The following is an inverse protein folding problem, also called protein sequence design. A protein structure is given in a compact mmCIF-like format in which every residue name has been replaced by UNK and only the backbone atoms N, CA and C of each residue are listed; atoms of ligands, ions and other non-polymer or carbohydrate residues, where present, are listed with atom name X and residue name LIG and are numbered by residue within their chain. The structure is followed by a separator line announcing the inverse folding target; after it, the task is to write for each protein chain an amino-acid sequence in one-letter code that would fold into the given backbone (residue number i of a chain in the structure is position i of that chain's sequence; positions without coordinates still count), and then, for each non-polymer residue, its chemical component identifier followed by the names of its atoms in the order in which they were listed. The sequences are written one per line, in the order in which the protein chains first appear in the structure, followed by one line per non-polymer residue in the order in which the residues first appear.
data_IF_922317576116
#
_entry.id   IF_922317576116
#
_cell.length_a   1.000
_cell.length_b   1.000
_cell.length_c   1.000
_cell.angle_alpha   90.00
_cell.angle_beta   90.00
_cell.angle_gamma   90.00
#
_symmetry.space_group_name_H-M   'P 1'
#
loop_
_entity.id
_entity.type
_entity.pdbx_description
1 polymer ?
#
# COMPACT_ATOMS: atom_id res chain seq x y z
N UNK A 1 -5.99 -18.10 -9.70
CA UNK A 1 -5.77 -17.04 -9.13
C UNK A 1 -5.44 -15.35 -9.73
N UNK A 2 -5.90 -14.23 -9.29
CA UNK A 2 -4.94 -13.06 -9.38
C UNK A 2 -4.15 -12.91 -8.80
N UNK A 3 -2.77 -13.08 -9.32
CA UNK A 3 -1.60 -13.16 -7.99
C UNK A 3 -1.01 -12.01 -7.65
N UNK A 4 -1.34 -10.83 -8.25
CA UNK A 4 -1.51 -9.12 -8.05
C UNK A 4 -2.19 -8.67 -6.76
N UNK A 5 -3.76 -9.40 -6.77
CA UNK A 5 -4.55 -9.23 -5.70
C UNK A 5 -3.67 -10.00 -4.53
N UNK A 6 -3.27 -10.75 -4.55
CA UNK A 6 -2.48 -10.81 -3.33
C UNK A 6 -1.28 -10.00 -2.82
N UNK A 7 -0.54 -9.85 -3.42
CA UNK A 7 0.54 -8.60 -3.31
C UNK A 7 0.03 -7.68 -2.92
N UNK A 8 -0.96 -7.00 -3.23
CA UNK A 8 -1.75 -5.76 -3.28
C UNK A 8 -2.30 -6.01 -1.52
N UNK A 9 -2.85 -7.08 -1.54
CA UNK A 9 -3.02 -7.08 0.42
C UNK A 9 -2.57 -7.21 0.73
N UNK A 10 -1.09 -8.17 0.65
CA UNK A 10 -0.16 -8.45 1.55
C UNK A 10 0.39 -6.93 1.93
N UNK A 11 0.89 -6.41 0.90
CA UNK A 11 1.45 -4.77 0.88
C UNK A 11 0.47 -3.73 2.13
N UNK A 12 -0.77 -3.40 1.74
CA UNK A 12 -1.76 -2.98 2.25
C UNK A 12 -1.77 -3.35 3.47
N UNK A 13 -1.65 -4.81 4.13
CA UNK A 13 -1.06 -5.44 5.81
C UNK A 13 -0.26 -5.10 6.57
N UNK A 14 0.75 -4.88 6.06
CA UNK A 14 2.40 -4.54 5.99
C UNK A 14 1.87 -3.05 6.71
N UNK A 15 1.71 -2.25 5.62
CA UNK A 15 1.57 -0.81 5.57
C UNK A 15 0.67 -0.14 6.68
N UNK A 16 -0.26 -1.13 6.96
CA UNK A 16 -1.14 -0.67 7.86
C UNK A 16 -0.90 -1.36 9.41
N UNK A 17 0.32 -2.30 9.28
CA UNK A 17 0.38 -3.19 10.51
C UNK A 17 0.69 -1.84 12.00
N UNK A 18 0.77 -2.56 13.14
CA UNK A 18 1.71 -1.18 14.00
C UNK A 18 0.27 -0.63 14.98
N UNK A 19 0.95 -0.08 16.48
CA UNK A 19 0.10 0.49 17.12
C UNK A 19 -0.46 1.89 17.18
N UNK A 20 0.02 2.43 15.84
CA UNK A 20 -0.23 3.91 15.97
C UNK A 20 -1.59 4.27 15.46
N UNK A 21 -2.57 5.55 16.37
CA UNK A 21 -3.50 5.09 16.10
C UNK A 21 -4.40 5.41 15.22
N UNK A 22 -3.53 6.05 13.87
CA UNK A 22 -3.57 6.34 12.35
C UNK A 22 -3.44 5.08 11.34
N UNK A 23 -2.95 3.84 12.04
CA UNK A 23 -3.02 2.83 11.23
C UNK A 23 -4.27 1.75 11.74
N UNK A 24 -4.40 1.82 12.82
CA UNK A 24 -5.30 1.00 13.76
C UNK A 24 -6.73 1.57 13.31
N UNK A 25 -6.85 2.75 12.44
CA UNK A 25 -8.02 3.42 12.19
C UNK A 25 -7.76 2.83 10.59
N UNK A 26 -6.72 3.45 9.68
CA UNK A 26 -6.56 2.95 8.52
C UNK A 26 -6.55 1.40 8.26
N UNK A 27 -6.74 0.47 9.12
CA UNK A 27 -6.73 -0.95 8.87
C UNK A 27 -7.98 -1.38 9.23
N UNK A 28 -8.81 -0.77 10.02
CA UNK A 28 -10.15 -0.72 10.06
C UNK A 28 -10.91 -0.29 8.80
N UNK A 29 -10.71 0.82 7.89
CA UNK A 29 -11.29 1.16 6.50
C UNK A 29 -10.79 0.39 5.77
N UNK A 30 -9.42 -0.22 5.63
CA UNK A 30 -9.18 -1.23 4.70
C UNK A 30 -9.67 -2.99 4.66
N UNK A 31 -10.06 -2.96 6.34
CA UNK A 31 -11.56 -4.34 6.32
C UNK A 31 -12.91 -4.21 5.75
N UNK A 32 -13.46 -3.01 5.31
CA UNK A 32 -14.33 -2.18 5.27
C UNK A 32 -14.93 -2.29 3.80
N UNK A 33 -13.59 -2.10 3.18
CA UNK A 33 -13.04 -1.46 1.97
C UNK A 33 -13.47 -2.71 0.81
N UNK A 34 -14.01 -1.80 -0.25
CA UNK A 34 -13.69 -3.14 -1.64
C UNK A 34 -12.96 -2.22 -2.94
N UNK A 35 -11.93 -2.70 -3.25
CA UNK A 35 -11.43 -2.43 -4.25
C UNK A 35 -12.25 -2.37 -5.48
N UNK A 36 -11.96 -1.23 -5.56
CA UNK A 36 -13.15 -0.62 -7.04
C UNK A 36 -12.74 -0.37 -8.23
N UNK A 37 -11.22 -0.20 -8.42
CA UNK A 37 -10.57 -0.24 -9.62
C UNK A 37 -9.21 -0.76 -9.43
N UNK A 38 -8.32 -1.84 -10.61
CA UNK A 38 -7.03 -2.27 -10.45
C UNK A 38 -6.76 -2.03 -12.02
N UNK A 39 -5.67 -0.77 -12.25
CA UNK A 39 -5.48 -0.31 -13.38
C UNK A 39 -3.79 -1.14 -13.36
N UNK A 40 -3.59 -1.69 -14.52
CA UNK A 40 -1.65 -1.79 -14.59
C UNK A 40 -1.66 -0.97 -15.71
N UNK A 41 0.11 0.05 -15.36
CA UNK A 41 0.43 0.85 -16.20
C UNK A 41 1.72 0.50 -16.94
N UNK A 42 2.41 -0.79 -16.93
CA UNK A 42 3.06 -1.37 -17.33
C UNK A 42 4.70 -1.63 -16.44
N UNK A 43 4.91 0.16 -15.59
CA UNK A 43 5.31 -0.09 -14.78
C UNK A 43 5.19 -0.40 -13.31
N UNK A 44 3.84 -0.42 -12.99
CA UNK A 44 3.40 -0.59 -11.62
C UNK A 44 1.82 -0.90 -11.73
N UNK A 45 0.98 -0.47 -10.89
CA UNK A 45 -0.33 -0.56 -10.69
C UNK A 45 -1.05 0.59 -9.85
N UNK A 46 -2.01 0.69 -10.49
CA UNK A 46 -2.96 1.26 -9.29
C UNK A 46 -4.21 0.57 -8.59
N UNK A 47 -4.33 0.49 -6.92
CA UNK A 47 -5.14 0.02 -6.75
C UNK A 47 -6.23 1.00 -5.57
N UNK A 48 -7.30 1.35 -6.52
CA UNK A 48 -8.47 2.17 -5.76
C UNK A 48 -9.17 1.57 -5.13
N UNK A 49 -9.72 2.19 -4.12
CA UNK A 49 -10.69 1.40 -3.10
C UNK A 49 -11.71 2.57 -2.92
N UNK A 50 -13.07 1.76 -2.40
CA UNK A 50 -13.87 2.60 -2.12
C UNK A 50 -14.36 2.10 -0.46
N UNK A 51 -14.06 3.39 0.50
CA UNK A 51 -14.49 3.07 1.52
C UNK A 51 -15.84 3.73 1.54
N UNK A 52 -16.52 2.74 2.69
CA UNK A 52 -17.51 3.09 3.05
C UNK A 52 -17.62 4.36 4.56
N UNK A 53 -19.09 4.94 3.98
CA UNK A 53 -19.30 6.22 5.23
C UNK A 53 -19.25 5.48 6.44
N UNK A 54 -19.47 4.29 6.86
CA UNK A 54 -19.35 3.57 8.22
C UNK A 54 -18.05 3.57 9.00
N UNK A 55 -17.12 3.46 7.73
CA UNK A 55 -15.69 3.57 8.63
C UNK A 55 -15.74 4.68 9.00
N UNK A 56 -14.51 4.12 10.23
CA UNK A 56 -13.49 4.94 10.92
C UNK A 56 -12.72 5.97 9.92
N UNK A 57 -13.05 7.54 10.47
CA UNK A 57 -12.06 8.19 9.46
C UNK A 57 -10.95 9.44 10.71
N UNK A 58 -9.63 9.67 9.90
CA UNK A 58 -8.79 10.42 10.00
C UNK A 58 -9.38 11.42 10.62
N UNK A 59 -9.23 12.25 11.79
CA UNK A 59 -9.54 13.57 11.33
C UNK A 59 -8.63 14.30 10.37
N UNK A 60 -9.81 15.44 9.88
CA UNK A 60 -9.63 16.21 8.72
C UNK A 60 -8.64 17.36 8.46
N UNK A 61 -7.19 16.41 7.93
CA UNK A 61 -6.24 17.32 7.89
C UNK A 61 -5.19 17.44 6.76
N UNK A 62 -5.53 16.74 6.05
CA UNK A 62 -4.54 16.52 4.42
C UNK A 62 -4.68 15.31 4.35
N UNK A 63 -3.50 15.48 3.37
CA UNK A 63 -3.48 13.88 2.28
C UNK A 63 -1.74 13.62 3.22
N UNK A 64 -1.88 12.26 3.56
CA UNK A 64 -1.27 11.27 4.21
C UNK A 64 -0.99 10.61 3.03
N UNK A 65 0.54 10.34 2.96
CA UNK A 65 1.42 9.47 2.13
C UNK A 65 2.50 8.15 3.22
N UNK A 66 2.03 7.24 2.90
CA UNK A 66 2.65 6.33 3.49
C UNK A 66 3.77 5.05 2.37
N UNK A 67 4.91 5.07 2.61
CA UNK A 67 5.57 5.01 1.63
C UNK A 67 6.54 4.09 2.05
N UNK A 68 6.82 3.20 3.04
CA UNK A 68 7.77 2.67 3.31
C UNK A 68 8.10 1.13 3.45
N UNK A 69 7.22 0.21 2.56
CA UNK A 69 7.27 -0.84 2.13
C UNK A 69 7.62 -0.72 1.03
N UNK A 70 8.55 -1.94 0.65
CA UNK A 70 8.94 -2.57 -0.53
C UNK A 70 9.10 -4.05 -0.85
N UNK A 71 9.09 -4.76 -2.25
CA UNK A 71 8.98 -6.27 -2.50
C UNK A 71 10.36 -6.33 -2.83
N UNK A 72 10.95 -7.22 -3.00
CA UNK A 72 11.55 -8.17 -3.90
C UNK A 72 10.45 -8.78 -4.75
N UNK A 73 10.72 -8.64 -6.05
CA UNK A 73 9.82 -9.39 -6.94
C UNK A 73 10.44 -10.27 -8.05
N UNK A 74 10.31 -11.65 -8.24
CA UNK A 74 11.63 -12.39 -9.11
C UNK A 74 10.69 -11.72 -10.68
N UNK A 75 11.52 -11.63 -11.52
CA UNK A 75 11.59 -10.59 -12.80
C UNK A 75 11.54 -8.90 -12.59
N UNK A 76 11.80 -8.67 -11.21
CA UNK A 76 12.69 -7.25 -11.37
C UNK A 76 13.79 -7.04 -10.52
N UNK A 77 15.09 -6.38 -11.29
CA UNK A 77 16.28 -6.25 -10.93
C UNK A 77 16.87 -5.50 -9.23
N UNK A 78 15.18 -4.90 -9.31
CA UNK A 78 15.75 -3.44 -8.35
C UNK A 78 14.62 -3.76 -7.65
N UNK A 79 13.78 -4.52 -7.44
CA UNK A 79 12.54 -5.00 -6.61
C UNK A 79 11.20 -3.67 -7.15
N UNK A 80 10.06 -3.73 -6.03
CA UNK A 80 9.15 -2.64 -6.26
C UNK A 80 8.76 -1.77 -4.92
N UNK A 81 8.70 -0.63 -4.97
CA UNK A 81 8.18 0.16 -3.81
C UNK A 81 6.46 0.33 -3.81
N UNK A 82 6.22 1.11 -2.85
CA UNK A 82 4.24 0.79 -3.24
C UNK A 82 4.29 2.50 -1.63
N UNK A 83 3.32 3.28 -2.27
CA UNK A 83 2.75 4.14 -1.74
C UNK A 83 1.12 3.84 -1.43
N UNK A 84 0.58 4.02 -0.07
CA UNK A 84 -0.73 4.35 0.03
C UNK A 84 -0.64 5.94 0.01
N UNK A 85 -1.82 6.13 -0.39
CA UNK A 85 -2.42 7.33 -0.68
C UNK A 85 -3.48 7.81 0.32
N UNK A 86 -4.03 8.32 1.19
CA UNK A 86 -4.54 8.58 2.07
C UNK A 86 -5.36 10.06 2.25
N UNK A 87 -6.40 10.52 1.54
CA UNK A 87 -7.16 11.75 1.36
C UNK A 87 -8.44 11.77 1.86
N UNK A 88 -8.95 13.32 2.54
CA UNK A 88 -10.02 13.31 3.33
C UNK A 88 -9.86 12.65 4.58
N UNK A 89 -9.10 11.69 4.20
CA UNK A 89 -9.43 11.15 6.06
C UNK A 89 -9.63 9.74 6.09
N UNK A 90 -9.46 9.63 4.67
CA UNK A 90 -9.75 7.47 4.05
C UNK A 90 -8.73 7.13 3.54
N UNK A 91 -8.57 6.13 2.67
CA UNK A 91 -7.62 5.16 2.31
C UNK A 91 -8.41 5.83 0.59
N UNK A 92 -7.52 6.15 -0.27
CA UNK A 92 -8.08 6.20 -1.62
C UNK A 92 -7.33 5.48 -2.80
N UNK A 93 -5.97 4.82 -3.18
CA UNK A 93 -5.84 4.29 -3.53
C UNK A 93 -4.02 3.84 -3.10
N UNK A 94 -3.50 2.62 -3.32
CA UNK A 94 -2.29 1.88 -3.48
C UNK A 94 -1.95 1.85 -5.02
N UNK A 95 -0.65 2.84 -5.09
CA UNK A 95 0.82 2.78 -6.27
C UNK A 95 1.17 1.39 -5.63
N UNK A 96 1.40 0.99 -6.56
CA UNK A 96 3.29 0.08 -6.56
C UNK A 96 3.48 -0.01 -8.10
N UNK A 97 5.08 0.27 -7.80
CA UNK A 97 5.85 0.74 -9.01
C UNK A 97 7.44 0.17 -8.96
N UNK A 98 7.60 -0.51 -10.22
CA UNK A 98 8.92 -0.76 -10.37
C UNK A 98 10.15 0.51 -11.31
N UNK A 99 11.23 0.27 -10.34
CA UNK A 99 12.73 0.87 -11.01
C UNK A 99 12.87 1.01 -12.16
N UNK A 100 12.61 1.43 -13.20
CA UNK A 100 12.79 1.34 -14.99
C UNK A 100 12.99 0.09 -15.39
N UNK A 101 11.94 -0.77 -14.50
CA UNK A 101 11.75 -1.78 -15.32
C UNK A 101 10.56 -2.09 -15.90
N UNK A 102 9.78 -3.12 -16.48
CA UNK A 102 8.60 -3.51 -16.83
C UNK A 102 7.82 -4.03 -15.55
N UNK A 103 6.81 -3.87 -15.26
CA UNK A 103 5.71 -4.54 -14.00
C UNK A 103 5.91 -6.11 -14.74
N UNK A 104 5.91 -6.84 -13.87
CA UNK A 104 5.99 -8.59 -14.10
C UNK A 104 4.75 -8.61 -14.78
N UNK A 105 4.26 -9.74 -15.31
CA UNK A 105 2.93 -10.12 -15.94
C UNK A 105 2.16 -11.24 -15.03
N UNK A 106 3.24 -11.83 -14.29
CA UNK A 106 2.70 -12.64 -13.50
C UNK A 106 3.77 -12.48 -11.87
N UNK A 107 3.15 -12.32 -10.50
CA UNK A 107 3.81 -12.31 -9.49
C UNK A 107 3.65 -13.53 -8.60
N UNK A 108 4.46 -14.45 -9.16
CA UNK A 108 4.77 -15.97 -8.16
C UNK A 108 5.26 -15.99 -6.91
N UNK A 109 6.60 -15.12 -6.88
CA UNK A 109 6.77 -14.80 -5.47
C UNK A 109 7.50 -13.84 -5.39
N UNK A 110 7.07 -13.46 -3.44
CA UNK A 110 7.72 -11.88 -3.13
C UNK A 110 7.91 -12.02 -1.75
N UNK A 111 8.83 -10.92 -1.41
CA UNK A 111 9.37 -10.91 0.02
C UNK A 111 8.94 -9.46 0.10
N UNK A 112 8.15 -9.29 0.90
CA UNK A 112 8.17 -7.90 1.68
C UNK A 112 8.61 -7.72 2.57
N UNK A 113 9.40 -6.01 2.78
CA UNK A 113 10.15 -5.62 4.10
C UNK A 113 10.09 -3.81 3.82
N UNK A 114 10.35 -3.44 5.06
CA UNK A 114 10.81 -1.81 5.11
C UNK A 114 11.59 -1.75 4.73
N UNK A 115 11.98 -0.27 4.06
CA UNK A 115 12.37 0.53 3.23
C UNK A 115 13.66 1.42 4.51
N UNK A 116 14.02 0.92 5.44
CA UNK A 116 14.75 1.61 6.44
C UNK A 116 16.34 0.87 6.11
N UNK A 117 17.46 1.28 6.39
CA UNK A 117 18.69 0.66 6.65
C UNK A 117 18.40 -0.31 7.68
N UNK A 118 17.95 -0.23 8.67
CA UNK A 118 17.91 -1.12 9.65
C UNK A 118 16.38 -2.72 9.28
N UNK A 119 15.78 -2.09 8.36
CA UNK A 119 14.58 -2.80 8.46
C UNK A 119 13.60 -2.49 9.33
N UNK A 120 13.54 -1.91 9.98
CA UNK A 120 12.71 -1.01 10.74
C UNK A 120 11.45 0.11 10.12
N UNK A 121 10.43 0.10 10.63
CA UNK A 121 9.25 0.81 10.27
C UNK A 121 9.36 2.39 10.45
N UNK A 122 9.42 3.03 8.99
CA UNK A 122 9.24 4.47 9.40
C UNK A 122 7.93 5.33 9.40
N UNK A 123 7.61 5.63 10.74
CA UNK A 123 6.28 6.19 10.83
C UNK A 123 6.49 7.65 10.86
N UNK A 124 7.27 8.28 10.45
CA UNK A 124 7.49 9.82 10.82
C UNK A 124 6.36 10.83 9.77
N UNK A 125 5.59 9.92 8.90
CA UNK A 125 4.92 9.94 7.99
C UNK A 125 3.07 10.35 8.86
N UNK A 126 3.34 10.06 10.00
CA UNK A 126 2.13 9.68 11.82
C UNK A 126 2.06 10.78 12.14
N UNK A 127 3.39 11.21 12.38
CA UNK A 127 3.46 12.21 13.33
C UNK A 127 3.26 13.29 12.90
N UNK A 128 1.82 14.30 13.28
CA UNK A 128 1.94 15.47 12.77
C UNK A 128 1.77 16.38 13.97
#
# INVERSE_FOLDING_TARGET
MDHNRKLERDVMKLLLQGEHLKLQILAQQFALATLENFELTGAGFFATYNVPPTAPRLDHGGHLHIGDVIAELKGLRHGAGFVLHVKNGTIDFLEGYSYEEPWPAEIKDFRLMYQTRDKKRDLSCLDD
#
